data_IF_461590534560
#
_entry.id   IF_461590534560
#
_cell.length_a   1.000
_cell.length_b   1.000
_cell.length_c   1.000
_cell.angle_alpha   90.00
_cell.angle_beta   90.00
_cell.angle_gamma   90.00
#
_symmetry.space_group_name_H-M   'P 1'
#
loop_
_entity.id
_entity.type
_entity.pdbx_description
1 polymer ?
#
# COMPACT_ATOMS: atom_id res chain seq x y z
N UNK A 1 -20.25 31.41 23.23
CA UNK A 1 -20.44 31.00 22.21
C UNK A 1 -19.20 30.98 21.21
N UNK A 2 -17.74 31.51 20.82
CA UNK A 2 -16.64 31.58 20.51
C UNK A 2 -15.63 30.34 21.30
N UNK A 3 -15.88 29.97 22.14
CA UNK A 3 -15.11 28.96 22.47
C UNK A 3 -15.74 27.80 22.03
N UNK A 4 -16.74 27.34 21.71
CA UNK A 4 -16.94 26.17 20.76
C UNK A 4 -17.05 26.35 19.60
N UNK A 5 -17.24 27.40 18.81
CA UNK A 5 -16.26 27.05 17.75
C UNK A 5 -15.27 27.14 17.21
N UNK A 6 -14.40 27.93 17.91
CA UNK A 6 -12.86 27.11 17.89
C UNK A 6 -12.91 25.66 18.31
N UNK A 7 -13.46 25.14 19.59
CA UNK A 7 -13.18 23.63 19.26
C UNK A 7 -13.42 22.67 18.23
N UNK A 8 -14.59 23.09 17.90
CA UNK A 8 -15.43 22.63 16.56
C UNK A 8 -14.57 22.86 15.49
N UNK A 9 -14.22 23.70 15.35
CA UNK A 9 -12.86 24.18 14.23
C UNK A 9 -11.66 23.58 14.54
N UNK A 10 -10.82 23.71 15.54
CA UNK A 10 -9.39 22.35 15.59
C UNK A 10 -9.81 21.00 15.67
N UNK A 11 -10.90 20.73 15.72
CA UNK A 11 -11.59 18.95 15.86
C UNK A 11 -11.73 18.60 14.14
N UNK A 12 -12.26 19.87 13.34
CA UNK A 12 -12.16 19.79 11.99
C UNK A 12 -10.85 19.79 11.53
N UNK A 13 -10.01 20.55 11.97
CA UNK A 13 -8.37 20.35 11.53
C UNK A 13 -7.79 19.08 11.84
N UNK A 14 -8.01 18.62 13.05
CA UNK A 14 -7.32 17.41 13.61
C UNK A 14 -7.66 16.17 12.62
N UNK A 15 -9.44 16.01 12.34
CA UNK A 15 -9.46 15.24 11.19
C UNK A 15 -9.31 15.29 9.93
N UNK A 16 -8.61 16.31 9.27
CA UNK A 16 -8.55 16.49 8.22
C UNK A 16 -6.90 15.93 8.18
N UNK A 17 -6.11 15.68 8.75
CA UNK A 17 -4.71 15.20 8.99
C UNK A 17 -4.66 13.69 8.57
N UNK A 18 -5.76 12.75 9.05
CA UNK A 18 -5.74 11.26 9.20
C UNK A 18 -5.59 11.16 7.98
N UNK A 19 -5.99 11.33 6.70
CA UNK A 19 -5.93 10.85 5.58
C UNK A 19 -5.17 10.61 4.43
N UNK A 20 -4.24 11.20 4.40
CA UNK A 20 -2.75 10.56 3.31
C UNK A 20 -1.73 9.51 3.73
N UNK A 21 -1.91 9.49 5.03
CA UNK A 21 -0.50 8.11 4.93
C UNK A 21 -0.93 6.30 4.87
N UNK A 22 -2.66 6.67 4.84
CA UNK A 22 -3.08 5.01 4.41
C UNK A 22 -2.96 4.61 2.90
N UNK A 23 -2.80 5.50 2.28
CA UNK A 23 -2.22 5.21 0.67
C UNK A 23 -1.06 4.43 0.60
N UNK A 24 0.02 4.41 0.78
CA UNK A 24 0.97 4.27 0.92
C UNK A 24 1.16 2.87 1.55
N UNK A 25 0.79 2.48 3.22
CA UNK A 25 0.96 1.06 3.62
C UNK A 25 -0.48 0.29 3.10
N UNK A 26 -1.09 0.97 2.38
CA UNK A 26 -2.24 -0.14 1.67
C UNK A 26 -1.65 -0.75 0.08
N UNK A 27 -1.09 0.12 -0.47
CA UNK A 27 -0.19 -0.37 -1.83
C UNK A 27 0.84 -1.59 -0.72
N UNK A 28 2.22 -1.45 -0.18
CA UNK A 28 2.51 -2.07 0.62
C UNK A 28 1.73 -3.45 0.93
N UNK A 29 1.06 -3.71 1.65
CA UNK A 29 0.20 -4.63 1.60
C UNK A 29 -0.38 -5.09 1.14
N UNK A 30 -1.23 -5.02 -0.23
CA UNK A 30 -1.52 -5.16 -1.46
C UNK A 30 -0.57 -6.03 -2.02
N UNK A 31 0.76 -5.91 -2.08
CA UNK A 31 1.56 -6.58 -3.13
C UNK A 31 2.45 -7.74 -1.99
N UNK A 32 1.48 -8.79 -2.09
CA UNK A 32 1.68 -9.71 -1.25
C UNK A 32 2.75 -10.61 -1.51
N UNK A 33 3.31 -11.27 -2.74
CA UNK A 33 4.50 -11.09 -2.81
C UNK A 33 5.92 -10.68 -3.02
N UNK A 34 5.62 -9.24 -3.09
CA UNK A 34 6.33 -8.27 -3.04
C UNK A 34 7.23 -8.10 -4.16
N UNK A 35 6.54 -8.19 -5.37
CA UNK A 35 7.29 -8.11 -6.81
C UNK A 35 7.44 -7.22 -7.20
N UNK A 36 6.48 -6.07 -6.41
CA UNK A 36 6.38 -4.81 -6.94
C UNK A 36 5.26 -4.08 -7.68
N UNK A 37 4.78 -5.10 -8.04
CA UNK A 37 3.22 -5.00 -8.78
C UNK A 37 2.11 -5.78 -8.34
N UNK A 38 1.15 -5.34 -7.77
CA UNK A 38 -0.13 -5.22 -7.07
C UNK A 38 -1.12 -6.16 -8.39
N UNK A 39 -1.21 -7.23 -8.95
CA UNK A 39 -1.48 -8.14 -10.11
C UNK A 39 -2.45 -9.26 -9.71
N UNK A 40 -2.53 -10.59 -10.30
CA UNK A 40 -3.45 -11.17 -10.44
C UNK A 40 -2.29 -12.69 -9.30
N UNK A 41 -1.46 -12.32 -9.34
CA UNK A 41 -0.54 -13.67 -8.48
C UNK A 41 -1.01 -13.03 -6.93
N UNK A 42 -1.10 -11.87 -6.40
CA UNK A 42 -1.30 -11.45 -5.26
C UNK A 42 -2.75 -11.87 -4.59
N UNK A 43 -3.64 -11.71 -5.58
CA UNK A 43 -5.07 -12.14 -5.60
C UNK A 43 -5.30 -14.23 -5.30
N UNK A 44 -4.23 -14.30 -6.49
CA UNK A 44 -4.46 -15.97 -6.63
C UNK A 44 -3.83 -16.35 -5.06
N UNK A 45 -3.06 -15.70 -4.26
CA UNK A 45 -2.08 -16.47 -3.68
C UNK A 45 -2.99 -16.04 -1.98
N UNK A 46 -3.74 -14.86 -1.82
CA UNK A 46 -5.14 -14.99 -0.58
C UNK A 46 -5.81 -15.86 -1.22
N UNK A 47 -6.56 -16.11 -2.00
CA UNK A 47 -7.47 -16.97 -2.66
C UNK A 47 -6.93 -18.58 -2.39
N UNK A 48 -5.89 -19.02 -2.24
CA UNK A 48 -5.47 -20.16 -1.85
C UNK A 48 -5.84 -20.57 -0.44
N UNK A 49 -5.59 -19.36 0.17
CA UNK A 49 -5.47 -19.64 1.80
C UNK A 49 -6.90 -19.14 2.33
N UNK A 50 -8.28 -19.14 2.04
CA UNK A 50 -9.62 -18.40 2.51
C UNK A 50 -10.28 -19.37 3.35
N UNK A 51 -10.27 -19.17 4.19
CA UNK A 51 -11.15 -19.89 5.13
C UNK A 51 -9.54 -20.99 6.45
N UNK A 52 -8.53 -20.24 6.36
CA UNK A 52 -7.54 -20.87 7.17
C UNK A 52 -7.35 -19.77 8.10
N UNK A 53 -6.68 -20.19 9.53
CA UNK A 53 -6.72 -19.37 10.76
C UNK A 53 -5.19 -18.48 10.52
N UNK A 54 -5.49 -17.04 10.11
CA UNK A 54 -3.84 -16.70 10.72
C UNK A 54 -3.14 -16.92 11.55
N UNK A 55 -1.70 -17.66 10.96
CA UNK A 55 -0.47 -17.31 12.20
C UNK A 55 0.72 -17.04 11.36
N UNK A 56 1.50 -17.08 12.48
CA UNK A 56 2.97 -16.41 11.94
C UNK A 56 4.08 -18.05 11.29
N UNK A 57 2.77 -19.01 10.12
CA UNK A 57 3.29 -20.02 9.50
C UNK A 57 3.07 -19.56 8.72
N UNK A 58 2.09 -18.78 8.28
CA UNK A 58 1.31 -18.45 7.01
C UNK A 58 2.56 -16.77 5.83
N UNK A 59 3.42 -16.98 5.69
CA UNK A 59 4.16 -16.22 5.32
C UNK A 59 4.49 -16.15 3.34
N UNK A 60 4.02 -14.95 3.07
CA UNK A 60 3.42 -13.69 3.61
C UNK A 60 2.04 -14.22 4.45
N UNK A 61 2.12 -13.22 5.05
CA UNK A 61 0.29 -12.97 5.60
C UNK A 61 -0.96 -12.96 4.51
N UNK A 62 -1.89 -13.83 4.63
CA UNK A 62 -2.70 -13.50 3.33
C UNK A 62 -4.06 -12.98 3.84
N UNK A 63 -4.19 -12.41 5.49
CA UNK A 63 -4.83 -11.75 6.23
C UNK A 63 -4.92 -10.29 5.66
N UNK A 64 -5.03 -9.19 4.65
CA UNK A 64 -4.68 -8.38 4.25
C UNK A 64 -5.00 -6.87 5.10
N UNK A 65 -6.60 -6.76 5.66
CA UNK A 65 -6.97 -6.10 6.30
C UNK A 65 -6.97 -5.70 7.78
N UNK A 66 -6.32 -7.51 8.20
CA UNK A 66 -6.06 -7.41 9.55
C UNK A 66 -6.91 -7.64 10.77
N UNK A 67 -8.14 -8.32 10.14
CA UNK A 67 -9.33 -8.55 10.84
C UNK A 67 -9.43 -10.11 11.68
N UNK A 68 -8.08 -10.62 11.37
CA UNK A 68 -8.00 -11.92 11.81
C UNK A 68 -8.95 -13.23 11.11
N UNK A 69 -9.65 -12.52 9.83
CA UNK A 69 -10.56 -14.14 9.15
C UNK A 69 -10.18 -13.60 7.74
N UNK A 70 -9.48 -14.92 7.20
CA UNK A 70 -9.15 -14.63 5.60
C UNK A 70 -10.24 -14.73 4.47
N UNK A 71 -10.67 -13.94 4.24
CA UNK A 71 -12.06 -14.14 3.45
C UNK A 71 -11.98 -13.17 2.15
N UNK A 72 -12.99 -12.89 1.55
CA UNK A 72 -13.15 -12.26 0.35
C UNK A 72 -12.90 -10.48 0.49
N UNK A 73 -13.33 -9.80 1.69
CA UNK A 73 -12.84 -9.20 1.94
C UNK A 73 -10.89 -8.33 1.46
N UNK A 74 -10.33 -9.37 1.91
CA UNK A 74 -9.12 -9.19 1.91
C UNK A 74 -8.45 -9.22 0.15
N UNK A 75 -9.16 -9.99 -0.61
CA UNK A 75 -9.03 -9.74 -2.29
C UNK A 75 -9.99 -8.78 -2.52
N UNK A 76 -10.82 -7.95 -1.97
CA UNK A 76 -11.24 -6.62 -2.20
C UNK A 76 -10.45 -5.88 -2.23
N UNK A 77 -9.85 -5.63 -0.89
CA UNK A 77 -8.49 -4.89 -0.66
C UNK A 77 -7.51 -4.61 -1.88
N UNK A 78 -7.04 -6.20 -1.82
CA UNK A 78 -5.79 -6.15 -2.66
C UNK A 78 -6.25 -5.49 -4.54
N UNK A 79 -7.93 -5.98 -4.94
CA UNK A 79 -8.41 -5.53 -5.99
C UNK A 79 -8.27 -3.97 -6.42
N UNK A 80 -9.10 -3.72 -5.28
CA UNK A 80 -8.61 -1.75 -5.22
C UNK A 80 -7.91 -1.14 -5.37
N UNK A 81 -6.69 -2.17 -5.13
CA UNK A 81 -5.17 -1.55 -5.66
C UNK A 81 -4.53 -2.14 -7.12
N UNK A 82 -5.73 -3.00 -7.52
CA UNK A 82 -5.29 -3.19 -9.01
C UNK A 82 -4.35 -2.63 -10.14
N UNK A 83 -3.17 -3.02 -10.68
CA UNK A 83 -2.28 -2.66 -11.39
C UNK A 83 -1.96 -1.34 -11.15
N UNK A 84 -1.59 -1.21 -9.62
CA UNK A 84 -1.21 -0.18 -9.11
C UNK A 84 0.18 -0.84 -8.85
N UNK A 85 1.17 -0.30 -8.22
CA UNK A 85 2.89 -0.18 -7.94
C UNK A 85 2.59 -0.22 -6.20
N UNK A 86 3.38 -1.26 -5.38
CA UNK A 86 3.43 -0.89 -4.26
C UNK A 86 4.89 -0.32 -4.07
N UNK A 87 5.93 0.14 -4.92
CA UNK A 87 7.48 0.64 -4.74
C UNK A 87 7.35 2.11 -4.49
N UNK A 88 8.46 2.71 -3.75
CA UNK A 88 8.11 4.29 -3.43
C UNK A 88 8.24 4.82 -4.60
N UNK A 89 7.48 5.86 -4.89
CA UNK A 89 7.28 6.68 -6.08
C UNK A 89 8.53 7.73 -5.47
N UNK A 90 9.88 7.31 -6.10
CA UNK A 90 11.50 8.51 -6.00
C UNK A 90 10.97 9.03 -7.22
N UNK A 91 11.15 10.37 -7.51
CA UNK A 91 11.55 11.15 -8.34
C UNK A 91 12.77 11.05 -8.25
N UNK A 92 13.56 10.23 -9.49
CA UNK A 92 14.80 10.32 -9.36
C UNK A 92 15.76 11.62 -10.86
N UNK A 93 16.28 12.46 -9.65
CA UNK A 93 17.26 13.58 -10.60
C UNK A 93 18.12 12.65 -11.12
N UNK A 94 19.10 13.11 -12.41
CA UNK A 94 20.17 13.18 -13.12
C UNK A 94 21.71 12.67 -11.76
N UNK A 95 21.41 13.06 -10.70
CA UNK A 95 22.07 13.58 -9.75
C UNK A 95 22.19 12.47 -8.59
N UNK A 96 21.20 11.64 -7.98
CA UNK A 96 20.40 10.95 -7.71
C UNK A 96 20.23 9.47 -7.85
N UNK A 97 20.59 9.31 -8.99
CA UNK A 97 20.18 8.18 -9.71
C UNK A 97 21.55 6.76 -9.85
N UNK A 98 22.37 7.72 -10.24
CA UNK A 98 24.05 7.22 -10.07
C UNK A 98 24.39 6.97 -8.71
N UNK A 99 23.77 7.31 -7.42
CA UNK A 99 24.42 7.08 -6.03
C UNK A 99 23.01 6.60 -5.58
N UNK A 100 21.70 6.02 -6.12
CA UNK A 100 20.53 5.81 -5.12
C UNK A 100 20.45 4.53 -5.59
N UNK A 101 20.77 4.12 -6.83
CA UNK A 101 20.55 2.91 -7.85
C UNK A 101 21.25 1.65 -8.36
N UNK A 102 22.37 2.43 -7.97
CA UNK A 102 23.61 1.68 -8.45
C UNK A 102 24.11 0.47 -7.39
N UNK A 103 23.71 0.45 -6.47
CA UNK A 103 23.23 -0.81 -5.23
C UNK A 103 21.97 -1.35 -5.05
N UNK A 104 20.85 -1.30 -5.96
CA UNK A 104 19.25 -1.41 -5.63
C UNK A 104 19.24 -2.92 -5.95
N UNK A 105 19.20 -3.71 -4.96
CA UNK A 105 18.51 -5.11 -5.27
C UNK A 105 17.56 -5.72 -5.63
N UNK A 106 16.59 -4.36 -5.53
CA UNK A 106 14.98 -4.34 -5.59
C UNK A 106 14.86 -4.20 -7.02
N UNK A 107 13.73 -5.12 -7.39
CA UNK A 107 13.13 -4.29 -8.88
C UNK A 107 12.79 -2.88 -9.02
N UNK A 108 13.27 -1.94 -10.25
CA UNK A 108 12.75 -0.64 -10.12
C UNK A 108 11.78 -0.40 -11.14
N UNK A 109 10.86 0.03 -10.62
CA UNK A 109 9.42 0.43 -12.18
C UNK A 109 10.41 2.10 -12.08
N UNK A 110 10.83 2.47 -13.74
CA UNK A 110 11.12 3.60 -14.03
C UNK A 110 9.97 3.96 -15.30
N UNK A 111 9.13 4.87 -14.64
CA UNK A 111 8.17 5.40 -15.19
C UNK A 111 8.63 6.91 -15.83
N UNK A 112 8.81 6.90 -17.04
CA UNK A 112 9.10 8.30 -17.85
C UNK A 112 8.08 9.21 -17.52
N UNK A 113 8.01 10.20 -17.04
CA UNK A 113 6.70 10.73 -17.03
C UNK A 113 6.90 11.87 -18.79
N UNK A 114 6.12 12.14 -19.33
CA UNK A 114 5.91 12.33 -20.95
C UNK A 114 5.40 13.72 -19.92
N UNK A 115 6.26 15.12 -20.73
CA UNK A 115 5.19 16.76 -20.51
C UNK A 115 4.61 17.00 -21.48
N UNK A 116 4.04 15.99 -22.35
CA UNK A 116 3.02 16.24 -23.34
C UNK A 116 1.65 16.41 -23.42
#
# INVERSE_FOLDING_TARGET
MRKCVYIILVICLLSVVSAQETTFDSLLTSDVNTDGVINILDLTYVASHIGETPNDELSPNPDINGDNVINILDLVLIASHFGKYSGIPLELSDESFDSTIRDIKLPVLVEFKSDY
#
